data_IF_044222728748
#
_entry.id   IF_044222728748
#
_cell.length_a   1.000
_cell.length_b   1.000
_cell.length_c   1.000
_cell.angle_alpha   90.00
_cell.angle_beta   90.00
_cell.angle_gamma   90.00
#
_symmetry.space_group_name_H-M   'P 1'
#
loop_
_entity.id
_entity.type
_entity.pdbx_description
1 polymer ?
#
# COMPACT_ATOMS: atom_id res chain seq x y z
N UNK A 1 -4.92 4.86 -11.37
CA UNK A 1 -4.25 3.83 -11.51
C UNK A 1 -3.09 3.81 -10.79
N UNK A 2 -2.78 2.08 -10.21
CA UNK A 2 -2.30 1.89 -9.75
C UNK A 2 -0.92 1.48 -10.23
N UNK A 3 0.05 2.26 -9.26
CA UNK A 3 1.70 1.68 -10.18
C UNK A 3 2.08 1.09 -8.71
N UNK A 4 2.28 -0.26 -9.64
CA UNK A 4 3.15 -1.65 -8.44
C UNK A 4 4.42 -1.64 -9.08
N UNK A 5 5.53 -1.13 -7.86
CA UNK A 5 6.81 -1.38 -8.32
C UNK A 5 7.42 -3.12 -9.34
N UNK A 6 7.84 -2.66 -9.80
CA UNK A 6 8.64 -4.27 -10.68
C UNK A 6 10.00 -4.03 -10.48
N UNK A 7 10.55 -4.79 -9.11
CA UNK A 7 11.76 -4.64 -8.91
C UNK A 7 12.11 -6.26 -8.08
N UNK A 8 13.33 -7.16 -8.90
CA UNK A 8 13.46 -8.61 -8.27
C UNK A 8 14.81 -8.15 -8.66
N UNK A 9 15.65 -9.91 -7.95
CA UNK A 9 17.06 -9.82 -8.23
C UNK A 9 17.87 -9.86 -9.43
N UNK A 10 16.87 -10.15 -10.27
CA UNK A 10 17.43 -10.28 -11.71
C UNK A 10 16.50 -9.40 -12.75
N UNK A 11 16.99 -8.00 -12.37
CA UNK A 11 15.93 -6.75 -13.03
C UNK A 11 14.27 -6.65 -12.73
N UNK A 12 13.20 -7.33 -12.98
CA UNK A 12 11.98 -7.51 -13.32
C UNK A 12 11.68 -9.58 -12.12
N UNK A 13 12.56 -10.17 -12.18
CA UNK A 13 12.26 -11.21 -11.51
C UNK A 13 13.32 -11.48 -10.44
N UNK A 14 12.58 -12.18 -9.72
CA UNK A 14 13.10 -13.50 -7.92
C UNK A 14 13.77 -13.87 -8.27
N UNK A 15 13.32 -15.09 -9.47
CA UNK A 15 13.53 -16.87 -10.32
C UNK A 15 13.79 -16.45 -11.54
N UNK A 16 14.92 -16.94 -11.91
CA UNK A 16 14.92 -17.19 -13.36
C UNK A 16 14.41 -18.89 -14.00
N UNK A 17 14.14 -19.68 -12.97
CA UNK A 17 13.30 -20.95 -13.66
C UNK A 17 14.34 -21.70 -14.27
N UNK A 18 15.67 -21.97 -14.18
CA UNK A 18 16.69 -22.65 -14.67
C UNK A 18 17.37 -22.28 -15.49
N UNK A 19 16.88 -21.21 -16.21
CA UNK A 19 17.81 -20.19 -17.22
C UNK A 19 18.75 -19.28 -16.31
N UNK A 20 20.41 -19.33 -17.24
CA UNK A 20 21.32 -18.97 -16.75
C UNK A 20 21.56 -17.43 -16.97
N UNK A 21 20.63 -16.49 -17.44
CA UNK A 21 20.23 -14.91 -17.60
C UNK A 21 18.89 -14.47 -17.48
N UNK A 22 18.62 -13.13 -17.46
CA UNK A 22 16.97 -12.87 -17.48
C UNK A 22 16.76 -12.41 -19.07
N UNK A 23 17.75 -12.28 -19.87
CA UNK A 23 17.73 -12.28 -20.89
C UNK A 23 17.10 -13.81 -22.21
N UNK A 24 18.00 -14.71 -21.30
CA UNK A 24 17.56 -15.99 -21.77
C UNK A 24 15.78 -16.37 -21.39
N UNK A 25 15.97 -15.98 -20.17
CA UNK A 25 14.49 -16.42 -19.42
C UNK A 25 13.00 -15.85 -20.42
N UNK A 26 13.39 -14.40 -20.62
CA UNK A 26 12.44 -13.08 -21.40
C UNK A 26 12.11 -14.07 -22.38
N UNK A 27 13.40 -14.03 -23.52
CA UNK A 27 12.96 -14.72 -24.73
C UNK A 27 12.12 -15.92 -24.75
N UNK A 28 12.51 -17.12 -23.73
CA UNK A 28 12.09 -18.41 -23.55
C UNK A 28 10.09 -17.65 -23.26
N UNK A 29 9.79 -16.66 -22.26
CA UNK A 29 8.61 -16.60 -21.94
C UNK A 29 7.76 -16.04 -23.24
N UNK A 30 8.28 -15.13 -24.26
CA UNK A 30 7.66 -14.62 -25.02
C UNK A 30 7.79 -15.86 -26.28
N UNK A 31 8.59 -16.46 -26.21
CA UNK A 31 8.46 -18.03 -27.23
C UNK A 31 6.98 -18.54 -26.69
N UNK A 32 7.28 -18.78 -25.56
CA UNK A 32 5.73 -19.44 -25.11
C UNK A 32 4.87 -18.85 -25.09
N UNK A 33 4.37 -17.24 -25.35
CA UNK A 33 3.41 -17.01 -24.90
C UNK A 33 3.00 -16.62 -26.57
N UNK A 34 3.92 -16.43 -27.22
CA UNK A 34 3.54 -16.76 -28.71
C UNK A 34 2.85 -17.65 -29.48
N UNK A 35 3.39 -18.74 -28.27
CA UNK A 35 2.77 -20.16 -28.67
C UNK A 35 1.11 -20.75 -28.19
N UNK A 36 1.29 -20.18 -27.06
CA UNK A 36 0.02 -20.50 -26.37
C UNK A 36 -0.29 -18.99 -25.45
N UNK A 37 -0.50 -17.83 -25.87
CA UNK A 37 -1.68 -17.01 -25.49
C UNK A 37 -3.05 -17.28 -26.13
N UNK A 38 -4.42 -16.99 -24.43
CA UNK A 38 -5.38 -16.88 -24.79
C UNK A 38 -6.57 -17.76 -24.07
N UNK A 39 -6.26 -18.92 -24.41
CA UNK A 39 -6.96 -20.15 -23.90
C UNK A 39 -7.26 -19.94 -22.28
N UNK A 40 -6.67 -19.73 -21.53
CA UNK A 40 -7.41 -20.06 -20.43
C UNK A 40 -7.70 -18.68 -19.53
N UNK A 41 -7.76 -17.64 -20.73
CA UNK A 41 -8.59 -16.56 -20.33
C UNK A 41 -10.27 -16.89 -20.97
N UNK A 42 -10.23 -17.24 -21.95
CA UNK A 42 -11.43 -17.59 -22.61
C UNK A 42 -12.22 -18.10 -21.74
N UNK A 43 -11.40 -19.62 -21.22
CA UNK A 43 -11.90 -20.26 -20.36
C UNK A 43 -11.75 -19.96 -19.28
N UNK A 44 -11.84 -19.55 -18.47
CA UNK A 44 -12.10 -18.16 -16.79
C UNK A 44 -13.06 -17.23 -17.27
N UNK A 45 -13.31 -16.69 -18.17
CA UNK A 45 -14.44 -16.26 -18.79
C UNK A 45 -15.65 -17.46 -19.02
N UNK A 46 -15.83 -18.56 -19.51
CA UNK A 46 -16.81 -19.23 -19.58
C UNK A 46 -17.06 -19.80 -18.25
N UNK A 47 -16.22 -20.28 -17.08
CA UNK A 47 -16.34 -20.51 -15.85
C UNK A 47 -17.26 -19.98 -15.37
N UNK A 48 -16.99 -18.19 -15.44
CA UNK A 48 -17.98 -17.43 -14.93
C UNK A 48 -19.51 -17.23 -14.73
N UNK A 49 -19.34 -17.26 -16.46
CA UNK A 49 -20.84 -17.12 -17.33
C UNK A 49 -21.88 -18.47 -17.48
N UNK A 50 -20.73 -19.92 -16.77
CA UNK A 50 -21.91 -20.87 -16.14
C UNK A 50 -22.45 -20.53 -14.88
N UNK A 51 -21.70 -19.89 -14.17
CA UNK A 51 -22.24 -19.62 -12.57
C UNK A 51 -23.44 -18.45 -12.47
N UNK A 52 -24.37 -18.72 -12.21
CA UNK A 52 -25.57 -18.07 -11.71
C UNK A 52 -24.99 -17.05 -11.09
N UNK A 53 -25.72 -16.02 -11.60
CA UNK A 53 -25.66 -14.02 -11.07
C UNK A 53 -25.21 -14.15 -9.46
N UNK A 54 -25.99 -14.91 -8.95
CA UNK A 54 -26.32 -15.05 -7.09
C UNK A 54 -25.56 -15.57 -6.53
N UNK A 55 -25.05 -16.59 -6.91
CA UNK A 55 -24.05 -17.69 -6.62
C UNK A 55 -22.56 -17.15 -7.17
N UNK A 56 -22.67 -16.38 -8.55
CA UNK A 56 -20.71 -15.65 -8.87
C UNK A 56 -21.15 -14.43 -7.32
N UNK A 57 -22.29 -13.13 -7.38
CA UNK A 57 -21.94 -12.30 -6.52
C UNK A 57 -21.40 -13.01 -5.23
N UNK A 58 -22.34 -14.10 -4.78
CA UNK A 58 -21.91 -14.61 -3.32
C UNK A 58 -20.88 -15.15 -3.25
N UNK A 59 -20.23 -16.08 -4.40
CA UNK A 59 -18.70 -16.26 -4.28
C UNK A 59 -17.84 -15.39 -4.25
N UNK A 60 -18.04 -14.11 -5.15
CA UNK A 60 -17.01 -12.96 -5.41
C UNK A 60 -17.07 -12.35 -4.03
N UNK A 61 -18.26 -11.83 -3.57
CA UNK A 61 -17.96 -11.49 -2.26
C UNK A 61 -18.12 -11.74 -1.46
N UNK A 62 -17.58 -12.98 -0.77
CA UNK A 62 -17.20 -14.41 0.19
C UNK A 62 -15.39 -13.98 -0.16
N UNK A 63 -15.38 -14.25 -0.99
CA UNK A 63 -13.81 -14.32 -1.20
C UNK A 63 -13.16 -13.48 -1.68
N UNK A 64 -14.06 -11.89 -2.03
CA UNK A 64 -13.23 -11.04 -2.20
C UNK A 64 -12.89 -10.40 -0.63
N UNK A 65 -13.63 -10.21 0.03
CA UNK A 65 -14.09 -10.00 1.60
C UNK A 65 -12.50 -10.61 1.96
N UNK A 66 -12.87 -11.81 2.36
CA UNK A 66 -11.64 -12.61 2.92
C UNK A 66 -10.19 -12.31 2.58
N UNK A 67 -10.40 -12.08 1.43
CA UNK A 67 -8.68 -11.74 0.49
C UNK A 67 -8.60 -10.34 0.97
N UNK A 68 -9.38 -9.39 1.29
CA UNK A 68 -9.18 -7.99 1.49
C UNK A 68 -8.82 -7.86 3.09
N UNK A 69 -9.93 -8.48 3.82
CA UNK A 69 -9.16 -8.68 5.43
C UNK A 69 -7.84 -9.36 5.70
N UNK A 70 -7.03 -10.46 4.99
CA UNK A 70 -6.42 -11.14 5.30
C UNK A 70 -5.19 -10.41 4.65
N UNK A 71 -5.37 -9.61 3.72
CA UNK A 71 -4.33 -8.36 3.08
C UNK A 71 -4.44 -7.13 4.10
N UNK A 72 -5.74 -6.86 4.72
CA UNK A 72 -5.70 -5.90 5.80
C UNK A 72 -4.49 -6.13 7.35
N UNK A 73 -4.65 -7.46 7.88
CA UNK A 73 -4.27 -7.76 8.71
C UNK A 73 -2.90 -8.20 8.90
N UNK A 74 -2.34 -8.26 7.45
CA UNK A 74 -1.26 -8.84 6.98
C UNK A 74 -0.34 -7.34 6.89
N UNK A 75 -0.71 -6.51 6.14
CA UNK A 75 -0.23 -5.25 6.27
C UNK A 75 -0.41 -4.79 7.31
N UNK A 76 -1.57 -5.16 8.09
CA UNK A 76 -0.97 -4.28 9.88
C UNK A 76 -2.20 -3.18 9.18
N UNK A 77 -3.13 -2.62 8.04
CA UNK A 77 -4.05 -1.78 8.19
C UNK A 77 -5.69 -2.32 9.02
N UNK A 78 -5.27 -0.65 10.07
CA UNK A 78 -6.68 -0.59 10.97
C UNK A 78 -7.88 0.33 9.89
N UNK A 79 -9.15 -0.46 9.88
CA UNK A 79 -10.02 0.71 9.47
C UNK A 79 -10.30 1.82 10.48
N UNK A 80 -10.66 2.64 9.79
CA UNK A 80 -11.51 4.00 10.97
C UNK A 80 -10.73 5.26 10.47
N UNK A 81 -9.55 5.37 10.00
CA UNK A 81 -8.60 6.61 9.62
C UNK A 81 -9.14 6.90 7.98
N UNK A 82 -9.09 8.19 7.89
CA UNK A 82 -9.29 8.80 6.84
C UNK A 82 -7.63 8.95 5.95
N UNK A 83 -7.13 8.68 7.00
CA UNK A 83 -5.47 8.80 6.17
C UNK A 83 -5.69 7.64 5.69
N UNK A 84 -6.21 6.25 5.90
CA UNK A 84 -5.69 4.98 5.17
C UNK A 84 -6.95 4.72 3.94
N UNK A 85 -7.84 5.54 3.92
CA UNK A 85 -8.78 5.25 2.60
C UNK A 85 -8.24 4.89 1.38
N UNK A 86 -7.17 5.76 0.57
CA UNK A 86 -6.70 5.56 -0.48
C UNK A 86 -5.88 3.70 -0.46
N UNK A 87 -5.01 4.10 0.61
CA UNK A 87 -4.86 2.39 1.27
C UNK A 87 -5.79 1.70 0.68
N UNK A 88 -6.66 1.55 1.59
CA UNK A 88 -7.93 0.33 1.22
C UNK A 88 -8.27 0.59 -0.50
N UNK A 89 -8.26 1.10 -1.08
CA UNK A 89 -9.19 1.11 -2.39
C UNK A 89 -8.67 -0.08 -3.03
N UNK A 90 -7.02 0.14 -2.89
CA UNK A 90 -5.63 -0.12 -3.46
C UNK A 90 -5.83 -2.04 -2.98
N UNK A 91 -6.07 -2.27 -1.49
CA UNK A 91 -6.11 -3.32 -0.55
C UNK A 91 -7.33 -3.93 -1.65
N UNK A 92 -8.76 -3.24 -1.84
CA UNK A 92 -9.59 -3.88 -2.62
C UNK A 92 -8.89 -4.77 -4.10
N UNK A 93 -7.92 -3.64 -4.57
CA UNK A 93 -7.95 -4.32 -6.08
C UNK A 93 -6.63 -5.69 -6.00
N UNK A 94 -5.58 -5.43 -4.90
CA UNK A 94 -5.13 -6.63 -4.55
C UNK A 94 -5.90 -7.66 -4.70
N UNK A 95 -7.09 -7.47 -3.62
CA UNK A 95 -8.17 -8.51 -3.12
C UNK A 95 -8.69 -9.16 -4.11
N UNK A 96 -9.24 -8.17 -4.43
CA UNK A 96 -9.91 -9.33 -6.56
C UNK A 96 -8.96 -9.70 -7.66
N UNK A 97 -7.25 -9.49 -7.41
CA UNK A 97 -6.40 -9.91 -8.39
C UNK A 97 -6.13 -11.61 -7.36
N UNK A 98 -6.11 -11.25 -6.24
CA UNK A 98 -6.24 -13.08 -5.33
C UNK A 98 -7.32 -13.54 -5.78
N UNK A 99 -8.43 -13.28 -5.63
CA UNK A 99 -9.53 -13.73 -6.03
C UNK A 99 -9.65 -14.19 -7.16
N UNK A 100 -9.44 -13.84 -8.65
CA UNK A 100 -9.44 -14.45 -9.71
C UNK A 100 -8.45 -15.57 -9.92
N UNK A 101 -7.14 -14.82 -9.30
CA UNK A 101 -5.88 -15.86 -9.37
C UNK A 101 -5.86 -17.27 -8.33
N UNK A 102 -6.55 -17.31 -7.85
CA UNK A 102 -7.73 -18.78 -6.59
C UNK A 102 -8.21 -19.10 -7.55
N UNK A 103 -9.04 -18.72 -8.26
CA UNK A 103 -10.55 -19.13 -8.91
C UNK A 103 -10.03 -19.54 -9.99
N UNK A 104 -9.05 -19.51 -10.92
CA UNK A 104 -8.35 -19.68 -11.88
C UNK A 104 -7.15 -21.04 -11.78
N UNK A 105 -6.78 -21.05 -10.18
CA UNK A 105 -5.88 -22.20 -10.12
C UNK A 105 -7.23 -23.03 -9.29
N UNK A 106 -7.96 -23.08 -8.98
CA UNK A 106 -8.94 -23.89 -8.51
C UNK A 106 -9.91 -24.67 -9.82
N UNK A 107 -10.12 -23.56 -10.85
CA UNK A 107 -10.75 -24.65 -12.51
C UNK A 107 -9.65 -25.11 -13.16
N UNK A 108 -8.08 -25.17 -12.45
CA UNK A 108 -7.02 -25.98 -13.33
C UNK A 108 -6.17 -25.26 -14.19
N UNK A 109 -6.68 -23.64 -14.34
CA UNK A 109 -6.07 -23.04 -15.58
C UNK A 109 -4.90 -22.65 -15.43
N UNK A 110 -3.99 -22.38 -14.34
CA UNK A 110 -2.65 -22.07 -13.85
C UNK A 110 -1.50 -23.28 -13.80
N UNK A 111 -2.19 -23.96 -13.17
CA UNK A 111 -1.45 -25.48 -12.74
C UNK A 111 -0.56 -24.93 -11.46
N UNK A 112 -0.57 -23.94 -10.59
CA UNK A 112 -0.54 -23.52 -9.72
C UNK A 112 -0.78 -24.15 -8.36
N UNK A 113 -0.06 -24.20 -7.25
CA UNK A 113 -1.20 -24.66 -5.85
C UNK A 113 -1.52 -24.23 -5.05
N UNK A 114 -2.82 -24.30 -4.53
CA UNK A 114 -3.77 -23.40 -3.95
C UNK A 114 -2.87 -22.11 -2.75
N UNK A 115 -3.23 -21.12 -3.08
CA UNK A 115 -2.34 -20.13 -2.48
C UNK A 115 -1.81 -19.20 -2.83
N UNK A 116 -1.22 -20.20 -3.87
CA UNK A 116 0.15 -19.21 -4.50
C UNK A 116 -0.44 -18.02 -5.38
N UNK A 117 -1.39 -17.78 -5.78
CA UNK A 117 -1.89 -16.17 -6.37
C UNK A 117 -1.78 -15.26 -5.14
N UNK A 118 -2.49 -15.74 -4.09
CA UNK A 118 -2.75 -14.88 -2.65
C UNK A 118 -1.10 -14.48 -1.92
N UNK A 119 -0.50 -15.67 -1.76
CA UNK A 119 1.02 -15.14 -1.26
C UNK A 119 1.75 -14.50 -2.36
N UNK A 120 1.40 -14.23 -3.86
CA UNK A 120 2.36 -13.83 -4.24
C UNK A 120 1.58 -11.99 -4.31
N UNK A 121 0.45 -11.80 -4.72
CA UNK A 121 -0.59 -10.47 -4.22
C UNK A 121 0.51 -9.82 -3.16
N UNK A 122 0.38 -10.79 -2.36
CA UNK A 122 0.78 -10.06 -0.61
C UNK A 122 2.50 -9.60 -0.57
N UNK A 123 3.26 -10.26 -0.82
CA UNK A 123 4.42 -10.26 -1.38
C UNK A 123 4.68 -8.75 -1.95
N UNK A 124 3.57 -8.54 -3.29
CA UNK A 124 3.47 -6.88 -4.33
C UNK A 124 2.94 -6.67 -3.39
N UNK A 125 2.03 -5.99 -2.54
CA UNK A 125 1.47 -5.38 -1.43
C UNK A 125 2.26 -5.27 -0.30
N UNK A 126 2.77 -5.57 0.08
CA UNK A 126 4.48 -5.35 0.84
C UNK A 126 5.30 -3.64 0.09
N UNK A 127 5.43 -4.66 -0.83
CA UNK A 127 6.64 -3.58 -1.60
C UNK A 127 5.82 -2.55 -2.34
N UNK A 128 4.60 -2.66 -2.77
CA UNK A 128 3.90 -1.63 -3.04
C UNK A 128 3.83 -0.34 -1.80
N UNK A 129 3.63 -0.72 -0.57
CA UNK A 129 3.07 -0.39 0.74
C UNK A 129 4.29 0.39 0.95
N UNK A 130 5.75 -0.18 1.04
CA UNK A 130 6.83 0.14 1.55
C UNK A 130 7.20 1.41 0.76
N UNK A 131 6.75 1.46 -0.41
CA UNK A 131 6.83 2.43 -1.56
C UNK A 131 6.00 3.85 -1.25
N UNK A 132 4.34 3.67 -1.18
CA UNK A 132 4.06 4.23 -0.82
C UNK A 132 4.40 5.08 0.22
N UNK A 133 4.66 4.64 1.57
CA UNK A 133 5.47 5.29 2.49
C UNK A 133 6.27 6.06 2.13
N UNK A 134 7.48 5.81 1.27
CA UNK A 134 8.57 6.35 1.06
C UNK A 134 8.17 7.71 -0.16
N UNK A 135 7.12 7.36 -0.79
CA UNK A 135 7.02 8.71 -2.14
C UNK A 135 6.67 9.87 -0.96
N UNK A 136 7.79 11.12 -1.59
CA UNK A 136 7.80 12.27 -1.20
C UNK A 136 6.75 13.34 -0.58
N UNK A 137 5.02 12.90 -1.96
CA UNK A 137 4.09 13.88 -1.41
C UNK A 137 3.23 13.39 -0.56
N UNK A 138 3.58 12.04 0.18
CA UNK A 138 3.02 11.96 1.41
C UNK A 138 3.17 12.34 2.67
N UNK A 139 4.90 12.77 2.72
CA UNK A 139 5.21 13.00 3.96
C UNK A 139 5.78 15.10 3.68
N UNK A 140 5.54 15.55 2.70
CA UNK A 140 5.73 16.53 2.27
C UNK A 140 5.03 18.00 2.66
N UNK A 141 3.55 18.18 2.04
CA UNK A 141 2.68 18.98 2.87
C UNK A 141 2.50 19.50 4.40
N UNK A 142 1.93 18.47 4.87
CA UNK A 142 1.80 18.76 6.84
C UNK A 142 3.03 18.78 7.40
N UNK A 143 4.03 18.00 6.95
CA UNK A 143 5.59 17.98 7.61
C UNK A 143 5.89 19.01 7.40
N UNK A 144 6.10 19.49 6.11
CA UNK A 144 6.73 20.94 5.75
C UNK A 144 5.73 22.13 6.62
N UNK A 145 4.18 22.06 6.47
CA UNK A 145 3.87 22.88 7.21
C UNK A 145 4.20 22.70 8.82
N UNK A 146 4.43 21.36 9.34
CA UNK A 146 4.54 21.76 11.17
C UNK A 146 6.14 22.39 10.89
N UNK A 147 6.83 22.02 10.17
CA UNK A 147 8.41 22.34 9.78
C UNK A 147 8.47 23.93 10.12
N UNK A 148 7.96 24.44 9.18
CA UNK A 148 7.97 25.69 8.99
C UNK A 148 7.04 26.63 10.39
N UNK A 149 5.96 26.12 10.68
CA UNK A 149 5.19 26.53 11.78
C UNK A 149 6.27 26.56 12.63
N UNK A 150 7.34 25.19 12.90
CA UNK A 150 8.24 25.42 14.17
C UNK A 150 9.35 26.23 14.28
N UNK A 151 9.88 26.34 12.64
CA UNK A 151 10.89 27.65 12.44
C UNK A 151 10.46 28.74 13.29
N UNK A 152 9.07 29.19 12.60
CA UNK A 152 8.80 30.50 12.50
C UNK A 152 8.32 31.06 14.16
N UNK A 153 8.29 30.19 14.80
CA UNK A 153 7.66 30.21 16.09
C UNK A 153 8.62 29.91 17.16
N UNK A 154 10.06 29.33 16.93
CA UNK A 154 11.01 28.67 18.12
C UNK A 154 10.82 29.58 19.37
N UNK A 155 11.23 30.89 18.83
CA UNK A 155 11.43 31.77 20.07
C UNK A 155 9.72 31.86 21.31
N UNK A 156 9.07 30.97 20.56
CA UNK A 156 8.00 30.70 21.65
C UNK A 156 7.82 29.12 22.02
N UNK A 157 8.80 28.99 22.04
CA UNK A 157 9.35 26.93 23.04
C UNK A 157 10.60 27.53 23.85
N UNK A 158 10.45 26.86 24.96
CA UNK A 158 10.94 27.21 25.96
C UNK A 158 12.23 26.11 26.13
N UNK A 159 13.21 26.37 26.44
CA UNK A 159 14.43 25.31 26.33
C UNK A 159 14.44 24.87 27.70
N UNK A 160 14.43 23.14 27.88
CA UNK A 160 13.86 22.41 29.12
C UNK A 160 14.99 22.52 30.26
N UNK A 161 16.62 22.71 29.30
CA UNK A 161 17.86 22.49 30.33
C UNK A 161 18.42 24.25 30.13
N UNK A 162 17.87 25.10 29.62
CA UNK A 162 18.25 26.39 30.08
C UNK A 162 17.82 26.96 31.13
N UNK A 163 18.86 27.92 31.63
CA UNK A 163 18.61 28.75 32.40
C UNK A 163 17.23 29.68 32.87
N UNK A 164 16.13 29.79 31.69
CA UNK A 164 15.28 31.10 31.22
C UNK A 164 13.90 30.50 32.29
N UNK A 165 13.75 30.75 32.92
CA UNK A 165 12.45 31.02 33.63
C UNK A 165 11.68 32.37 33.25
N UNK A 166 11.37 32.00 31.98
CA UNK A 166 10.26 33.08 31.01
C UNK A 166 9.08 32.35 30.80
N UNK A 167 8.26 31.11 31.47
CA UNK A 167 6.50 31.03 31.00
C UNK A 167 6.04 32.88 30.92
N UNK A 168 5.64 33.13 29.35
CA UNK A 168 4.84 33.83 29.20
C UNK A 168 3.55 33.06 28.56
N UNK A 169 2.35 34.01 28.91
CA UNK A 169 1.26 33.15 28.45
C UNK A 169 1.09 32.68 27.30
N UNK A 170 1.93 32.79 25.96
CA UNK A 170 1.99 32.62 24.95
C UNK A 170 2.66 31.27 24.46
N UNK A 171 3.26 30.70 25.13
CA UNK A 171 4.24 29.76 25.13
C UNK A 171 3.82 28.37 24.36
N UNK A 172 4.15 27.89 23.04
CA UNK A 172 3.54 26.88 22.47
C UNK A 172 4.24 25.76 22.80
N UNK A 173 5.40 25.39 23.22
CA UNK A 173 5.62 24.18 23.87
C UNK A 173 7.37 24.51 24.48
N UNK A 174 8.14 23.08 24.32
CA UNK A 174 9.17 23.27 24.68
C UNK A 174 9.91 22.52 24.01
N UNK A 175 11.19 23.01 23.88
CA UNK A 175 12.77 22.25 23.15
C UNK A 175 13.71 21.63 24.05
N UNK A 176 14.56 20.75 23.66
CA UNK A 176 15.65 20.33 23.36
C UNK A 176 16.87 20.54 22.43
N UNK A 177 17.85 20.31 22.38
CA UNK A 177 18.97 20.10 21.29
C UNK A 177 18.22 19.02 20.24
N UNK A 178 17.76 18.20 20.59
CA UNK A 178 16.80 16.91 20.04
C UNK A 178 15.75 17.29 19.09
N UNK A 179 14.58 17.68 20.27
CA UNK A 179 13.24 17.55 20.41
C UNK A 179 12.58 18.76 20.62
N UNK A 180 11.49 18.75 19.84
CA UNK A 180 10.59 19.66 20.22
C UNK A 180 9.14 19.28 20.85
N UNK A 181 8.88 19.85 21.67
CA UNK A 181 7.65 19.19 22.97
C UNK A 181 6.54 20.07 22.52
N UNK A 182 5.63 20.01 21.79
CA UNK A 182 4.18 20.57 21.34
C UNK A 182 3.06 20.59 22.35
N UNK A 183 2.72 21.55 22.97
CA UNK A 183 1.82 21.36 23.95
C UNK A 183 0.20 21.27 22.98
N UNK A 184 -0.55 19.92 23.36
CA UNK A 184 -1.90 19.77 22.94
C UNK A 184 -2.01 20.75 22.01
N UNK A 185 -2.64 22.09 22.20
CA UNK A 185 -3.46 23.20 22.26
C UNK A 185 -2.68 23.37 21.04
N UNK A 186 -1.23 23.36 21.15
CA UNK A 186 -0.85 23.84 19.66
C UNK A 186 -0.04 23.22 18.61
N UNK A 187 -0.12 21.95 19.22
CA UNK A 187 -0.52 20.47 17.84
C UNK A 187 -2.25 20.60 17.73
N UNK A 188 -3.07 21.12 17.94
CA UNK A 188 -4.41 21.53 17.26
C UNK A 188 -4.47 22.54 16.66
N UNK A 189 -3.46 24.02 16.47
CA UNK A 189 -3.45 25.00 15.93
C UNK A 189 -2.68 24.63 14.21
N UNK A 190 -1.92 23.65 14.72
CA UNK A 190 -1.01 23.41 13.64
C UNK A 190 -1.50 22.22 12.55
N UNK A 191 -2.56 21.58 13.44
CA UNK A 191 -3.76 20.48 12.50
C UNK A 191 -4.42 20.63 12.29
N UNK A 192 -5.43 21.91 12.51
CA UNK A 192 -6.39 22.42 12.30
C UNK A 192 -6.52 23.34 11.15
N UNK A 193 -6.64 22.95 10.22
CA UNK A 193 -6.68 23.54 9.04
C UNK A 193 -8.42 24.14 8.57
N UNK A 194 -8.75 25.20 9.11
CA UNK A 194 -9.79 25.85 8.91
C UNK A 194 -9.54 26.57 7.62
N UNK A 195 -9.96 25.97 6.73
CA UNK A 195 -10.36 27.03 5.41
C UNK A 195 -10.73 28.11 5.56
N UNK A 196 -9.46 29.05 5.30
CA UNK A 196 -9.97 30.53 5.05
C UNK A 196 -10.06 30.30 4.05
N UNK A 197 -11.74 30.48 3.57
CA UNK A 197 -12.12 31.03 2.28
C UNK A 197 -11.75 32.92 2.41
#
# INVERSE_FOLDING_TARGET
MLDIPARGEYGVFDVLHGFDTSDAFVSQLENALDEASGPPSIEFIERLLAMTKDDLKKALDNDHTAHAQDLNENLGIVSGDDKTSEIRRVIKSFALISTAGEWATRWGLTGWEPGTASAAVKTIAHRWLEEYWNMPNHQSEELEKVHDYLIENEARFINLFGDTTASNEDTLGYQDDQFFYVLPQTYSRMTDTKTKR
#
